data_IF_310163092968
#
_entry.id   IF_310163092968
#
_cell.length_a   1.000
_cell.length_b   1.000
_cell.length_c   1.000
_cell.angle_alpha   90.00
_cell.angle_beta   90.00
_cell.angle_gamma   90.00
#
_symmetry.space_group_name_H-M   'P 1'
#
loop_
_entity.id
_entity.type
_entity.pdbx_description
1 polymer ?
#
# COMPACT_ATOMS: atom_id res chain seq x y z
N UNK A 1 32.17 -24.72 -14.45
CA UNK A 1 30.92 -24.78 -13.65
C UNK A 1 30.55 -23.61 -12.79
N UNK A 2 29.72 -22.82 -13.72
CA UNK A 2 29.90 -21.41 -13.07
C UNK A 2 28.52 -21.08 -12.31
N UNK A 3 29.24 -20.66 -10.89
CA UNK A 3 27.45 -20.38 -10.08
C UNK A 3 26.67 -19.79 -10.52
N UNK A 4 25.76 -19.82 -10.82
CA UNK A 4 24.75 -18.85 -11.20
C UNK A 4 24.33 -18.00 -9.63
N UNK A 5 24.85 -17.24 -9.25
CA UNK A 5 24.02 -16.32 -8.43
C UNK A 5 22.74 -15.83 -8.17
N UNK A 6 21.61 -16.28 -7.34
CA UNK A 6 20.52 -15.88 -8.03
C UNK A 6 20.61 -13.84 -7.06
N UNK A 7 20.40 -13.39 -8.35
CA UNK A 7 20.30 -11.91 -8.19
C UNK A 7 18.83 -12.12 -7.14
N UNK A 8 18.76 -11.17 -5.86
CA UNK A 8 17.50 -10.67 -5.60
C UNK A 8 16.60 -9.75 -5.99
N UNK A 9 15.80 -10.08 -7.38
CA UNK A 9 15.35 -9.39 -8.13
C UNK A 9 13.93 -8.28 -7.73
N UNK A 10 13.72 -8.45 -6.70
CA UNK A 10 12.05 -7.72 -6.33
C UNK A 10 11.93 -7.15 -5.05
N UNK A 11 12.98 -7.07 -3.86
CA UNK A 11 12.52 -5.95 -2.32
C UNK A 11 12.56 -4.47 -2.76
N UNK A 12 13.16 -4.17 -4.06
CA UNK A 12 12.83 -2.64 -4.08
C UNK A 12 11.93 -1.97 -4.70
N UNK A 13 12.00 -2.87 -5.73
CA UNK A 13 10.99 -2.63 -6.35
C UNK A 13 9.58 -2.55 -6.29
N UNK A 14 9.11 -3.56 -4.64
CA UNK A 14 7.42 -3.97 -4.18
C UNK A 14 7.86 -2.86 -2.97
N UNK A 15 9.12 -2.16 -2.40
CA UNK A 15 9.08 -1.26 -1.66
C UNK A 15 8.67 0.39 -2.27
N UNK A 16 9.34 0.28 -3.55
CA UNK A 16 9.52 1.73 -3.87
C UNK A 16 7.44 2.15 -4.70
N UNK A 17 6.87 0.52 -5.12
CA UNK A 17 5.89 0.47 -5.19
C UNK A 17 4.79 1.09 -3.54
N UNK A 18 4.88 0.15 -2.95
CA UNK A 18 4.36 0.60 -1.50
C UNK A 18 4.18 1.81 -1.42
N UNK A 19 5.98 2.75 -1.39
CA UNK A 19 5.67 4.00 -0.64
C UNK A 19 4.91 5.07 -1.74
N UNK A 20 5.19 4.90 -3.20
CA UNK A 20 4.21 5.41 -4.26
C UNK A 20 2.58 5.55 -3.53
N UNK A 21 2.01 4.21 -3.71
CA UNK A 21 0.78 3.75 -3.28
C UNK A 21 0.28 4.40 -2.15
N UNK A 22 1.24 4.49 -1.20
CA UNK A 22 0.82 5.45 0.40
C UNK A 22 0.84 6.94 0.04
N UNK A 23 1.97 7.45 -0.74
CA UNK A 23 1.48 8.62 -1.04
C UNK A 23 0.67 9.03 -1.86
N UNK A 24 0.38 8.76 -2.54
CA UNK A 24 -0.90 8.76 -3.23
C UNK A 24 -2.37 8.51 -2.96
N UNK A 25 -2.24 7.45 -1.99
CA UNK A 25 -3.49 7.22 -0.99
C UNK A 25 -3.57 8.37 0.06
N UNK A 26 -2.29 8.97 0.83
CA UNK A 26 -2.34 10.05 1.80
C UNK A 26 -2.58 11.68 0.87
N UNK A 27 -2.39 11.55 -0.12
CA UNK A 27 -2.92 12.72 -1.40
C UNK A 27 -4.59 13.00 -1.28
N UNK A 28 -4.86 11.85 -1.32
CA UNK A 28 -6.24 11.58 -1.83
C UNK A 28 -7.12 11.86 -0.55
N UNK A 29 -6.71 11.41 0.59
CA UNK A 29 -6.84 11.50 2.31
C UNK A 29 -7.37 13.36 2.36
N UNK A 30 -5.89 14.27 2.31
CA UNK A 30 -5.77 14.95 2.07
C UNK A 30 -6.90 16.30 1.60
N UNK A 31 -7.13 15.68 -0.05
CA UNK A 31 -8.09 16.15 -0.38
C UNK A 31 -9.59 16.29 -0.21
N UNK A 32 -9.65 15.28 0.76
CA UNK A 32 -10.57 15.02 1.19
C UNK A 32 -10.65 16.24 2.49
N UNK A 33 -9.90 16.70 3.07
CA UNK A 33 -9.72 17.14 3.97
C UNK A 33 -9.25 16.58 5.36
N UNK A 34 -9.12 15.22 5.99
CA UNK A 34 -9.24 14.41 6.40
C UNK A 34 -7.18 13.78 6.19
N UNK A 35 -6.80 13.83 8.16
CA UNK A 35 -5.76 13.77 8.64
C UNK A 35 -5.92 12.40 8.70
N UNK A 36 -5.30 11.72 8.63
CA UNK A 36 -5.19 10.64 9.36
C UNK A 36 -4.24 10.66 10.65
N UNK A 37 -5.24 9.14 11.15
CA UNK A 37 -4.83 8.75 13.16
C UNK A 37 -3.32 7.98 12.82
N UNK A 38 -2.53 8.42 13.64
CA UNK A 38 -1.56 7.43 13.66
C UNK A 38 -1.68 5.97 13.53
N UNK A 39 -2.53 5.19 14.55
CA UNK A 39 -3.27 3.78 14.09
C UNK A 39 -3.10 3.67 12.70
N UNK A 40 -4.21 4.57 12.23
CA UNK A 40 -4.58 4.40 10.53
C UNK A 40 -2.83 4.48 9.58
N UNK A 41 -1.95 5.54 9.83
CA UNK A 41 -1.29 5.73 9.15
C UNK A 41 -0.44 4.46 9.30
N UNK A 42 0.12 3.72 10.29
CA UNK A 42 0.72 2.90 10.75
C UNK A 42 -0.08 1.46 10.02
N UNK A 43 -0.99 1.34 10.16
CA UNK A 43 -1.77 0.10 9.35
C UNK A 43 -1.88 -0.28 7.99
N UNK A 44 -2.02 1.48 7.42
CA UNK A 44 -1.99 1.75 6.11
C UNK A 44 -0.48 0.78 5.58
N UNK A 45 0.44 1.41 6.30
CA UNK A 45 2.14 1.42 5.70
C UNK A 45 1.97 -0.45 5.73
N UNK A 46 1.45 -0.94 6.66
CA UNK A 46 1.66 -2.42 7.08
C UNK A 46 0.63 -3.54 5.95
N UNK A 47 -0.27 -2.61 5.54
CA UNK A 47 -1.24 -3.39 4.36
C UNK A 47 -0.32 -3.38 3.72
N UNK A 48 0.18 -2.12 3.41
CA UNK A 48 0.85 -1.97 1.57
C UNK A 48 2.35 -3.00 1.73
N UNK A 49 2.63 -2.99 2.90
CA UNK A 49 4.32 -3.97 2.97
C UNK A 49 3.64 -5.18 2.96
N UNK A 50 2.76 -5.52 2.80
CA UNK A 50 1.43 -7.15 2.49
C UNK A 50 1.98 -7.59 3.84
N UNK A 51 1.67 -7.44 5.00
CA UNK A 51 1.33 -7.49 6.32
C UNK A 51 -0.30 -7.80 6.46
N UNK A 52 -0.92 -8.39 7.24
CA UNK A 52 -2.12 -8.76 7.51
C UNK A 52 -2.41 -7.70 8.70
N UNK A 53 -3.31 -6.98 9.16
CA UNK A 53 -3.36 -6.11 10.23
C UNK A 53 -4.72 -6.18 10.67
N UNK A 54 -5.18 -6.24 11.82
CA UNK A 54 -6.51 -6.76 13.04
C UNK A 54 -6.50 -5.18 13.97
N UNK A 55 -7.18 -4.09 13.33
CA UNK A 55 -7.72 -3.23 13.49
C UNK A 55 -8.69 -3.15 14.69
N UNK A 56 -8.36 -2.83 15.72
CA UNK A 56 -9.10 -3.30 16.99
C UNK A 56 -9.76 -1.78 17.88
N UNK A 57 -10.32 -0.98 16.62
CA UNK A 57 -10.34 0.42 16.94
C UNK A 57 -11.97 0.95 17.15
N UNK A 58 -12.35 1.48 18.61
CA UNK A 58 -14.20 1.74 18.42
C UNK A 58 -14.66 2.07 17.18
N UNK A 59 -15.54 2.21 16.79
CA UNK A 59 -16.65 3.31 15.58
C UNK A 59 -16.49 4.56 15.62
N UNK A 60 -16.28 4.94 14.22
CA UNK A 60 -16.13 6.36 14.34
C UNK A 60 -14.80 7.01 14.24
N UNK A 61 -13.10 5.60 14.60
CA UNK A 61 -12.38 5.81 14.30
C UNK A 61 -11.44 5.57 12.81
N UNK A 62 -12.61 5.85 11.95
CA UNK A 62 -12.02 5.58 10.62
C UNK A 62 -11.47 4.25 9.75
N UNK A 63 -12.03 3.25 10.29
CA UNK A 63 -11.53 1.77 10.67
C UNK A 63 -11.88 1.30 8.31
N UNK A 64 -13.03 1.86 8.13
CA UNK A 64 -13.30 1.88 6.60
C UNK A 64 -12.22 3.10 5.81
N UNK A 65 -11.93 3.95 6.57
CA UNK A 65 -10.59 4.34 5.07
C UNK A 65 -9.91 4.06 5.50
N UNK A 66 -8.99 2.81 6.39
CA UNK A 66 -7.70 2.29 6.49
C UNK A 66 -8.20 0.87 5.40
N UNK A 67 -9.89 0.25 4.72
CA UNK A 67 -9.68 -0.52 3.82
C UNK A 67 -9.70 -0.08 2.81
N UNK A 68 -10.67 1.34 2.31
CA UNK A 68 -10.10 1.73 1.39
C UNK A 68 -8.81 1.63 0.57
N UNK A 69 -8.00 2.26 1.79
CA UNK A 69 -6.58 2.02 1.53
C UNK A 69 -6.33 1.08 0.86
N UNK A 70 -6.78 -0.35 1.52
CA UNK A 70 -6.41 -1.41 0.41
C UNK A 70 -7.01 -1.70 -0.21
N UNK A 71 -8.13 -1.51 -0.62
CA UNK A 71 -9.23 -1.69 -2.44
C UNK A 71 -7.87 -1.21 -3.10
N UNK A 72 -7.70 0.48 -2.71
CA UNK A 72 -6.97 1.48 -3.44
C UNK A 72 -6.03 1.08 -4.20
N UNK A 73 -5.00 -0.04 -3.55
CA UNK A 73 -3.61 -0.72 -3.73
C UNK A 73 -3.69 -1.83 -4.80
N UNK A 74 -4.72 -2.54 -4.76
CA UNK A 74 -5.35 -3.56 -5.32
C UNK A 74 -5.57 -2.90 -6.47
N UNK A 75 -6.53 -2.66 -6.77
CA UNK A 75 -6.64 -1.83 -8.26
C UNK A 75 -5.71 -0.74 -8.89
N UNK A 76 -4.87 -0.49 -8.44
CA UNK A 76 -3.33 0.17 -8.74
C UNK A 76 -2.53 -0.60 -9.19
N UNK A 77 -2.76 -1.38 -8.36
CA UNK A 77 -1.31 -3.08 -8.70
C UNK A 77 -2.34 -3.15 -9.80
N UNK A 78 -3.21 -3.69 -10.18
CA UNK A 78 -3.89 -4.38 -11.20
C UNK A 78 -3.67 -3.26 -12.72
N UNK A 79 -3.76 -2.24 -12.58
CA UNK A 79 -3.87 -1.01 -13.49
C UNK A 79 -2.64 -1.56 -14.49
N UNK A 80 -1.33 -1.60 -13.29
CA UNK A 80 0.14 -1.61 -13.78
C UNK A 80 0.34 -3.05 -14.73
N UNK A 81 -0.81 -4.02 -13.64
CA UNK A 81 -0.23 -5.44 -14.26
C UNK A 81 -0.58 -5.81 -15.74
N UNK A 82 -1.66 -4.71 -16.46
CA UNK A 82 -2.82 -5.12 -17.10
C UNK A 82 -2.03 -4.43 -18.69
N UNK A 83 -1.12 -3.32 -18.70
CA UNK A 83 -0.54 -2.46 -19.60
C UNK A 83 0.41 -3.24 -20.35
N UNK A 84 0.33 -3.65 -21.74
CA UNK A 84 1.48 -4.98 -22.12
C UNK A 84 2.33 -3.67 -22.71
N UNK A 85 4.07 -3.93 -22.45
CA UNK A 85 4.48 -2.98 -23.17
C UNK A 85 4.56 -3.23 -24.40
N UNK A 86 4.43 -1.49 -25.37
CA UNK A 86 5.07 -1.05 -26.25
C UNK A 86 6.27 -1.60 -26.84
#
# INVERSE_FOLDING_TARGET
>A
METTRLRPLTLDASAAAADRLYESFSDYADRLGLTLYPHQDEAIIELLGGSHVILTTPTGSGKSLVATAAIHADLSTDACRSTPPR
#
